data_IF_778874396392
#
_entry.id   IF_778874396392
#
_cell.length_a   1.000
_cell.length_b   1.000
_cell.length_c   1.000
_cell.angle_alpha   90.00
_cell.angle_beta   90.00
_cell.angle_gamma   90.00
#
_symmetry.space_group_name_H-M   'P 1'
#
loop_
_entity.id
_entity.type
_entity.pdbx_description
1 polymer ?
#
# COMPACT_ATOMS: atom_id res chain seq x y z
N UNK A 1 -50.79 25.43 18.31
CA UNK A 1 -50.01 24.14 18.28
C UNK A 1 -51.13 24.17 16.81
N UNK A 2 -50.11 23.78 15.56
CA UNK A 2 -51.00 23.68 14.05
C UNK A 2 -50.65 22.39 13.66
N UNK A 3 -50.97 20.93 13.51
CA UNK A 3 -50.61 19.88 13.26
C UNK A 3 -50.65 19.69 11.36
N UNK A 4 -49.67 19.17 11.30
CA UNK A 4 -48.95 19.33 9.44
C UNK A 4 -49.42 17.97 9.52
N UNK A 5 -50.26 17.72 8.61
CA UNK A 5 -50.68 16.00 7.93
C UNK A 5 -49.73 16.00 7.39
N UNK A 6 -48.98 14.58 6.91
CA UNK A 6 -48.09 14.00 6.04
C UNK A 6 -48.80 12.99 5.57
N UNK A 7 -49.21 13.11 4.19
CA UNK A 7 -49.80 12.24 2.99
C UNK A 7 -48.27 11.59 2.43
N UNK A 8 -48.07 10.37 2.62
CA UNK A 8 -47.45 9.49 1.98
C UNK A 8 -47.77 8.80 0.67
N UNK A 9 -47.25 9.48 -0.41
CA UNK A 9 -47.61 8.76 -1.96
C UNK A 9 -46.95 7.28 -1.96
N UNK A 10 -47.15 6.20 -1.98
CA UNK A 10 -46.77 4.90 -1.89
C UNK A 10 -46.97 5.11 -3.71
N UNK A 11 -45.70 5.20 -4.61
CA UNK A 11 -45.60 4.63 -6.10
C UNK A 11 -45.04 3.22 -6.44
N UNK A 12 -46.33 2.52 -6.78
CA UNK A 12 -45.80 0.83 -6.99
C UNK A 12 -45.50 0.87 -8.44
N UNK A 13 -44.15 0.29 -8.42
CA UNK A 13 -43.77 0.63 -10.32
C UNK A 13 -43.48 -1.22 -9.90
N UNK A 14 -44.13 -1.49 -11.15
CA UNK A 14 -44.83 -3.54 -11.70
C UNK A 14 -43.46 -3.47 -12.23
N UNK A 15 -43.22 -4.77 -11.65
CA UNK A 15 -41.40 -5.56 -12.13
C UNK A 15 -41.49 -5.73 -13.90
N UNK A 16 -40.34 -6.04 -14.23
CA UNK A 16 -39.52 -6.43 -15.48
C UNK A 16 -39.38 -8.01 -14.91
N UNK A 17 -40.19 -8.54 -15.69
CA UNK A 17 -40.08 -9.97 -15.71
C UNK A 17 -38.98 -10.00 -16.93
N UNK A 18 -37.57 -10.47 -16.31
CA UNK A 18 -36.64 -11.03 -17.21
C UNK A 18 -37.27 -12.36 -17.50
N UNK A 19 -37.23 -13.14 -19.31
CA UNK A 19 -37.22 -14.78 -18.97
C UNK A 19 -35.61 -15.23 -19.15
N UNK A 20 -35.97 -16.27 -19.03
CA UNK A 20 -34.93 -17.23 -18.63
C UNK A 20 -35.12 -17.91 -19.78
N UNK A 21 -34.23 -17.99 -20.73
CA UNK A 21 -33.66 -18.68 -21.45
C UNK A 21 -32.68 -19.69 -21.08
N UNK A 22 -32.82 -20.91 -20.81
CA UNK A 22 -32.26 -22.15 -20.21
C UNK A 22 -31.46 -23.08 -20.74
N UNK A 23 -31.18 -22.83 -22.14
CA UNK A 23 -31.18 -24.04 -23.10
C UNK A 23 -29.78 -23.58 -24.03
N UNK A 24 -28.86 -23.08 -23.47
CA UNK A 24 -27.39 -22.79 -24.09
C UNK A 24 -26.43 -22.42 -23.13
N UNK A 25 -26.44 -23.24 -22.65
CA UNK A 25 -25.29 -23.18 -21.14
C UNK A 25 -24.66 -24.40 -21.19
N UNK A 26 -25.33 -25.87 -21.57
CA UNK A 26 -24.52 -27.10 -21.06
C UNK A 26 -23.18 -27.61 -22.00
N UNK A 27 -23.39 -26.92 -23.14
CA UNK A 27 -21.97 -27.49 -24.19
C UNK A 27 -20.66 -25.97 -23.97
N UNK A 28 -20.99 -25.71 -22.97
CA UNK A 28 -19.94 -24.60 -22.43
C UNK A 28 -19.00 -25.06 -20.96
N UNK A 29 -19.54 -25.90 -20.49
CA UNK A 29 -19.02 -26.34 -19.19
C UNK A 29 -17.86 -27.38 -19.21
N UNK A 30 -18.36 -28.39 -20.22
CA UNK A 30 -17.48 -29.25 -20.80
C UNK A 30 -15.63 -28.79 -21.49
N UNK A 31 -15.25 -27.87 -21.92
CA UNK A 31 -14.38 -27.32 -22.32
C UNK A 31 -13.19 -26.48 -21.57
N UNK A 32 -13.70 -25.97 -20.20
CA UNK A 32 -13.17 -25.35 -19.27
C UNK A 32 -12.42 -25.86 -18.53
N UNK A 33 -12.13 -27.37 -18.65
CA UNK A 33 -11.80 -28.41 -17.47
C UNK A 33 -10.19 -28.40 -18.04
N UNK A 34 -9.75 -28.13 -19.26
CA UNK A 34 -8.08 -28.59 -19.43
C UNK A 34 -7.02 -27.50 -19.62
N UNK A 35 -7.40 -26.21 -19.38
CA UNK A 35 -6.39 -25.20 -19.65
C UNK A 35 -5.93 -25.24 -17.93
N UNK A 36 -5.27 -26.60 -17.33
CA UNK A 36 -4.21 -26.19 -16.19
C UNK A 36 -3.09 -25.44 -16.23
N UNK A 37 -3.47 -24.25 -16.58
CA UNK A 37 -2.54 -23.17 -16.33
C UNK A 37 -1.82 -23.14 -15.56
N UNK A 38 -0.11 -23.72 -15.02
CA UNK A 38 0.37 -23.33 -13.83
C UNK A 38 0.52 -22.42 -13.47
N UNK A 39 -0.72 -21.91 -12.70
CA UNK A 39 -0.16 -20.97 -11.44
C UNK A 39 0.97 -20.41 -10.94
N UNK A 40 1.64 -19.69 -11.81
CA UNK A 40 2.93 -19.06 -11.54
C UNK A 40 2.87 -18.69 -10.63
N UNK A 41 3.70 -19.21 -9.49
CA UNK A 41 3.77 -18.71 -7.95
C UNK A 41 4.41 -17.11 -8.11
N UNK A 42 3.60 -15.92 -7.72
CA UNK A 42 4.40 -14.52 -7.95
C UNK A 42 5.42 -14.65 -6.88
N UNK A 43 6.43 -14.08 -7.48
CA UNK A 43 8.04 -14.36 -7.03
C UNK A 43 8.02 -13.53 -5.99
N UNK A 44 7.28 -12.11 -6.46
CA UNK A 44 7.27 -11.38 -4.88
C UNK A 44 6.64 -12.12 -3.43
N UNK A 45 5.44 -12.80 -3.60
CA UNK A 45 5.17 -13.35 -2.55
C UNK A 45 6.22 -14.24 -1.49
N UNK A 46 6.87 -15.00 -2.35
CA UNK A 46 8.44 -15.93 -1.48
C UNK A 46 9.07 -15.31 -0.63
N UNK A 47 9.86 -13.54 -1.50
CA UNK A 47 10.39 -12.15 -0.55
C UNK A 47 9.15 -11.80 0.44
N UNK A 48 8.46 -11.78 0.62
CA UNK A 48 7.04 -11.62 1.51
C UNK A 48 7.33 -12.35 2.41
N UNK A 49 7.10 -13.57 3.08
CA UNK A 49 7.37 -14.49 3.88
C UNK A 49 8.15 -14.87 4.22
N UNK A 50 9.67 -14.90 3.95
CA UNK A 50 10.94 -14.19 4.59
C UNK A 50 11.22 -13.10 5.42
N UNK A 51 10.42 -11.96 5.48
CA UNK A 51 10.53 -11.13 6.58
C UNK A 51 9.93 -10.98 7.51
N UNK A 52 10.76 -11.46 8.49
CA UNK A 52 10.66 -11.63 9.95
C UNK A 52 9.99 -10.71 11.23
N UNK A 53 9.55 -10.87 12.19
CA UNK A 53 9.64 -9.62 12.94
C UNK A 53 11.19 -9.14 13.34
N UNK A 54 11.67 -7.96 13.07
CA UNK A 54 12.67 -7.50 13.30
C UNK A 54 12.90 -7.09 14.49
N UNK A 55 13.91 -8.36 15.19
CA UNK A 55 14.45 -7.98 16.45
C UNK A 55 15.85 -7.24 16.21
N UNK A 56 16.28 -6.99 15.26
CA UNK A 56 17.59 -6.48 14.66
C UNK A 56 17.65 -4.56 15.27
N UNK A 57 19.47 -4.51 15.69
CA UNK A 57 19.23 -3.12 16.17
C UNK A 57 18.48 -1.85 14.94
N UNK A 58 18.08 -0.88 15.40
CA UNK A 58 17.66 -0.42 14.64
C UNK A 58 19.16 0.62 14.01
N UNK A 59 18.42 0.69 12.44
CA UNK A 59 19.63 1.43 12.45
C UNK A 59 19.46 3.18 11.93
N UNK A 60 20.40 4.10 12.48
CA UNK A 60 20.63 5.35 11.96
C UNK A 60 19.93 5.55 10.46
N UNK A 61 19.00 6.91 11.00
CA UNK A 61 18.30 6.97 9.61
C UNK A 61 19.27 7.31 8.34
N UNK A 62 20.53 7.98 8.49
CA UNK A 62 21.54 8.16 7.91
C UNK A 62 21.87 7.00 7.03
N UNK A 63 21.86 5.98 7.30
CA UNK A 63 21.36 4.92 6.68
C UNK A 63 21.30 4.77 5.23
N UNK A 64 20.02 5.55 4.74
CA UNK A 64 19.27 5.41 3.80
C UNK A 64 18.79 7.31 3.14
N UNK A 65 19.34 7.33 1.91
CA UNK A 65 19.44 8.83 1.40
C UNK A 65 18.67 8.42 0.11
N UNK A 66 17.73 10.14 0.35
CA UNK A 66 16.84 9.96 -0.43
C UNK A 66 17.64 10.08 -1.38
N UNK A 67 16.91 9.96 -3.13
CA UNK A 67 17.70 10.17 -4.39
C UNK A 67 16.55 10.20 -5.27
N UNK A 68 17.21 10.43 -6.78
CA UNK A 68 16.28 10.78 -7.67
C UNK A 68 15.07 9.83 -7.87
N UNK A 69 13.89 10.28 -7.73
CA UNK A 69 12.95 9.43 -8.38
C UNK A 69 12.85 8.13 -9.38
N UNK A 70 13.69 8.70 -10.15
CA UNK A 70 13.74 7.58 -11.35
C UNK A 70 14.54 6.40 -11.09
N UNK A 71 15.14 6.88 -10.08
CA UNK A 71 16.34 5.85 -9.27
C UNK A 71 15.10 4.53 -9.30
N UNK A 72 13.62 4.82 -8.89
CA UNK A 72 12.80 3.68 -8.22
C UNK A 72 11.82 3.17 -9.46
N UNK A 73 12.54 3.62 -10.49
CA UNK A 73 11.67 3.00 -11.68
C UNK A 73 11.68 1.31 -11.42
N UNK A 74 11.13 0.50 -11.89
CA UNK A 74 11.23 -1.36 -11.85
C UNK A 74 11.38 -1.25 -10.06
N UNK A 75 10.73 -0.41 -8.95
CA UNK A 75 10.46 -1.58 -7.64
C UNK A 75 9.26 -1.84 -7.82
N UNK A 76 8.78 -3.31 -7.42
CA UNK A 76 7.78 -3.56 -7.08
C UNK A 76 7.32 -3.95 -5.51
N UNK A 77 6.54 -3.73 -5.08
CA UNK A 77 5.87 -3.94 -3.81
C UNK A 77 6.45 -5.10 -3.02
N UNK A 78 7.17 -4.56 -2.17
CA UNK A 78 8.04 -5.77 -1.26
C UNK A 78 7.24 -6.50 -0.18
N UNK A 79 6.91 -4.93 0.21
CA UNK A 79 5.97 -4.92 1.94
C UNK A 79 4.93 -4.21 2.51
N UNK A 80 3.84 -4.89 2.78
CA UNK A 80 3.33 -3.58 3.43
C UNK A 80 3.46 -3.43 4.74
N UNK A 81 3.60 -1.82 5.37
CA UNK A 81 3.65 -1.32 6.67
C UNK A 81 3.01 -2.26 7.17
N UNK A 82 1.43 -2.09 7.64
CA UNK A 82 1.02 -3.22 8.38
C UNK A 82 1.37 -4.57 7.81
N UNK A 83 1.27 -5.38 8.96
CA UNK A 83 1.08 -7.06 9.14
C UNK A 83 -0.12 -7.40 9.16
N UNK A 84 -0.86 -8.81 8.87
CA UNK A 84 -1.67 -9.14 9.29
C UNK A 84 -1.55 -9.41 10.78
N UNK A 85 -0.65 -9.55 11.34
CA UNK A 85 -0.34 -9.90 13.00
C UNK A 85 -0.79 -8.28 13.23
N UNK A 86 -0.02 -7.52 12.69
CA UNK A 86 -0.19 -6.24 13.39
C UNK A 86 -2.44 -5.98 13.46
N UNK A 87 -2.84 -6.32 12.31
CA UNK A 87 -4.11 -5.89 12.47
C UNK A 87 -4.49 -6.65 13.08
N UNK A 88 -4.32 -8.11 13.87
CA UNK A 88 -5.03 -9.13 14.63
C UNK A 88 -4.35 -8.55 15.82
N UNK A 89 -3.20 -7.74 16.44
CA UNK A 89 -2.81 -7.15 17.88
C UNK A 89 -3.24 -6.01 17.76
N UNK A 90 -4.20 -5.10 17.02
CA UNK A 90 -4.91 -3.76 17.26
C UNK A 90 -3.90 -2.72 16.76
N UNK A 91 -2.29 -3.18 16.31
CA UNK A 91 -1.57 -2.19 16.26
C UNK A 91 -1.96 -1.25 14.29
N UNK A 92 -2.40 -2.41 13.92
CA UNK A 92 -2.93 -1.98 12.43
C UNK A 92 -3.77 -1.08 11.98
N UNK A 93 -4.40 -0.25 12.85
CA UNK A 93 -4.64 1.28 12.66
C UNK A 93 -3.68 2.05 12.33
N UNK A 94 -2.72 2.09 13.17
CA UNK A 94 -1.56 3.08 13.45
C UNK A 94 -0.79 2.99 11.97
N UNK A 95 -0.67 1.71 11.62
CA UNK A 95 0.19 1.15 10.52
C UNK A 95 -0.25 0.83 9.04
N UNK A 96 -1.78 1.23 9.24
CA UNK A 96 -2.29 1.55 7.97
C UNK A 96 -2.41 2.78 8.05
N UNK A 97 -2.59 3.77 8.42
CA UNK A 97 -2.78 5.62 8.61
C UNK A 97 -1.70 6.07 7.36
N UNK A 98 -2.26 6.52 6.62
CA UNK A 98 -1.67 7.43 5.60
C UNK A 98 -0.52 8.51 6.51
N UNK A 99 -1.42 9.21 7.24
CA UNK A 99 -1.16 10.41 8.17
C UNK A 99 0.36 10.25 8.62
N UNK A 100 0.01 9.11 9.70
CA UNK A 100 1.34 8.66 10.30
C UNK A 100 2.33 7.64 9.21
N UNK A 101 2.72 6.96 8.20
CA UNK A 101 3.51 6.87 7.66
C UNK A 101 3.96 7.70 6.89
N UNK A 102 3.34 8.82 6.10
CA UNK A 102 3.46 10.22 6.40
C UNK A 102 4.99 11.23 6.68
N UNK A 103 4.17 11.26 7.79
CA UNK A 103 4.88 12.18 8.89
C UNK A 103 5.86 11.63 9.29
N UNK A 104 6.28 9.85 9.46
CA UNK A 104 6.99 9.55 9.67
C UNK A 104 8.46 9.53 9.02
N UNK A 105 7.95 10.01 7.45
CA UNK A 105 8.74 9.48 6.23
C UNK A 105 9.30 11.20 6.26
N UNK A 106 8.49 12.18 6.64
CA UNK A 106 9.04 13.44 6.34
C UNK A 106 10.13 13.40 7.72
N UNK A 107 9.55 13.35 9.03
CA UNK A 107 10.81 13.03 9.83
C UNK A 107 11.85 13.28 9.48
N UNK A 108 12.29 11.90 8.51
CA UNK A 108 13.62 12.33 8.18
C UNK A 108 13.91 13.30 6.90
N UNK A 109 13.10 12.68 5.73
CA UNK A 109 12.97 13.15 4.66
C UNK A 109 12.27 14.66 4.22
N UNK A 110 11.53 15.29 5.21
CA UNK A 110 11.10 16.36 4.37
C UNK A 110 9.91 16.05 3.84
N UNK A 111 8.76 17.02 3.05
CA UNK A 111 7.67 16.70 2.06
C UNK A 111 7.99 15.79 0.74
N UNK A 112 7.32 15.06 0.48
CA UNK A 112 7.42 13.72 -0.71
C UNK A 112 7.96 14.62 -1.67
N UNK A 113 9.04 14.22 -2.39
CA UNK A 113 9.42 15.11 -3.59
C UNK A 113 8.37 15.13 -5.08
N UNK A 114 7.94 13.71 -4.43
CA UNK A 114 6.45 13.05 -5.82
C UNK A 114 5.11 12.70 -4.86
N UNK A 115 4.49 13.56 -5.57
CA UNK A 115 2.64 13.27 -4.76
C UNK A 115 2.30 12.93 -6.37
N UNK A 116 1.46 11.87 -5.99
CA UNK A 116 0.78 11.08 -7.33
C UNK A 116 -0.93 11.03 -7.00
N UNK A 117 -1.81 10.84 -8.13
CA UNK A 117 -2.93 10.58 -7.78
C UNK A 117 -3.27 9.45 -6.71
N UNK A 118 -3.73 9.43 -5.55
CA UNK A 118 -4.08 8.65 -4.61
C UNK A 118 -2.56 8.15 -3.52
N UNK A 119 -1.46 9.16 -3.68
CA UNK A 119 -0.78 9.12 -2.62
C UNK A 119 0.52 9.90 -2.93
N UNK A 120 1.88 8.99 -2.76
CA UNK A 120 3.30 9.75 -2.77
C UNK A 120 4.48 8.80 -2.98
N UNK A 121 5.25 9.38 -3.49
CA UNK A 121 6.62 8.11 -3.19
C UNK A 121 7.92 9.12 -2.91
N UNK A 122 8.69 8.30 -1.87
CA UNK A 122 9.81 8.60 -1.73
C UNK A 122 11.21 7.45 -2.03
N UNK A 123 11.93 7.77 -3.11
CA UNK A 123 12.81 6.52 -3.64
C UNK A 123 14.32 7.19 -2.71
N UNK A 124 14.30 6.02 -2.07
CA UNK A 124 15.74 5.36 -1.03
C UNK A 124 16.52 4.77 -1.81
N UNK A 125 18.23 5.12 -1.30
CA UNK A 125 19.25 4.26 -1.52
C UNK A 125 19.82 3.68 -0.21
N UNK A 126 19.88 2.56 0.22
CA UNK A 126 20.59 1.58 1.42
C UNK A 126 21.86 2.02 0.76
N UNK A 127 22.52 2.92 1.65
CA UNK A 127 23.99 3.24 1.81
C UNK A 127 24.84 2.20 1.95
N UNK A 128 24.27 1.16 2.80
CA UNK A 128 25.35 0.25 3.09
C UNK A 128 25.25 -1.14 1.98
N UNK A 129 23.89 -1.46 1.56
CA UNK A 129 24.15 -2.01 0.30
C UNK A 129 23.79 -1.48 -0.98
N UNK A 130 23.64 -0.34 -1.41
CA UNK A 130 23.05 -0.05 -2.74
C UNK A 130 21.68 -0.47 -3.41
N UNK A 131 21.01 -1.21 -2.36
CA UNK A 131 20.09 -1.33 -2.98
C UNK A 131 18.47 0.04 -2.74
N UNK A 132 17.77 -0.01 -4.17
CA UNK A 132 17.09 0.93 -4.33
C UNK A 132 15.73 0.53 -3.50
N UNK A 133 14.80 1.19 -2.79
CA UNK A 133 13.74 1.06 -1.91
C UNK A 133 13.18 2.22 -2.51
N UNK A 134 11.57 1.93 -2.55
CA UNK A 134 10.59 2.67 -2.91
C UNK A 134 9.57 2.54 -1.27
N UNK A 135 9.42 4.32 -0.38
CA UNK A 135 8.61 4.13 0.58
C UNK A 135 7.20 4.93 -0.27
N UNK A 136 5.85 4.09 0.02
CA UNK A 136 4.63 4.75 -0.74
C UNK A 136 4.08 4.90 0.05
N UNK A 137 2.55 5.40 -0.70
CA UNK A 137 1.50 5.24 -0.53
C UNK A 137 0.14 4.90 -1.56
N UNK A 138 -0.52 4.53 -1.74
CA UNK A 138 -1.61 4.01 -2.83
C UNK A 138 -2.76 3.51 -2.34
N UNK A 139 -3.72 3.30 -3.19
CA UNK A 139 -5.14 2.78 -2.81
C UNK A 139 -5.00 1.66 -1.72
N UNK A 140 -4.65 0.70 -1.82
CA UNK A 140 -4.05 -0.36 -0.81
C UNK A 140 -2.93 -0.14 0.36
N UNK A 141 -2.67 1.21 0.99
CA UNK A 141 -2.58 2.04 2.24
C UNK A 141 -1.17 1.64 1.84
N UNK A 142 -0.12 2.24 3.24
CA UNK A 142 1.48 2.75 3.30
C UNK A 142 2.12 1.07 2.44
N UNK A 143 3.40 1.29 1.86
CA UNK A 143 4.25 -0.15 1.41
C UNK A 143 5.50 0.46 1.66
N UNK A 144 6.22 -0.08 1.48
CA UNK A 144 7.38 -0.60 0.74
C UNK A 144 7.82 -1.19 -0.55
N UNK A 145 8.57 -0.89 -1.28
CA UNK A 145 9.11 -1.39 -3.02
C UNK A 145 10.36 -1.45 -3.06
N UNK A 146 11.09 -2.55 -3.54
CA UNK A 146 12.20 -2.53 -4.18
C UNK A 146 12.14 -3.66 -5.54
N UNK A 147 13.15 -3.63 -5.96
CA UNK A 147 13.78 -4.28 -7.10
C UNK A 147 13.71 -5.91 -6.64
N UNK A 148 12.98 -6.55 -7.16
CA UNK A 148 12.95 -7.79 -7.70
C UNK A 148 13.26 -8.82 -8.34
N UNK A 149 13.37 -8.09 -9.74
CA UNK A 149 14.15 -8.56 -10.48
C UNK A 149 15.18 -8.16 -11.12
N UNK A 150 16.04 -8.70 -11.61
CA UNK A 150 17.02 -8.32 -12.85
C UNK A 150 16.86 -6.94 -13.96
N UNK A 151 17.64 -7.27 -14.83
CA UNK A 151 17.52 -6.03 -15.92
C UNK A 151 16.78 -7.04 -16.69
N UNK A 152 16.56 -8.30 -17.17
CA UNK A 152 16.02 -9.01 -17.84
C UNK A 152 14.51 -9.56 -17.63
N UNK A 153 14.00 -8.90 -16.45
CA UNK A 153 13.23 -9.14 -15.74
C UNK A 153 12.77 -10.60 -15.09
N UNK A 154 14.20 -11.37 -14.97
CA UNK A 154 14.23 -12.82 -14.13
C UNK A 154 13.85 -12.24 -12.35
N UNK A 155 13.39 -12.74 -11.58
CA UNK A 155 13.93 -12.63 -10.70
C UNK A 155 14.93 -13.11 -9.47
N UNK A 156 15.10 -11.70 -8.60
CA UNK A 156 17.09 -12.03 -8.28
C UNK A 156 17.31 -13.01 -7.73
N UNK A 157 18.52 -13.70 -7.71
CA UNK A 157 19.01 -14.59 -7.18
C UNK A 157 18.91 -14.66 -5.38
N UNK A 158 18.91 -15.66 -4.46
CA UNK A 158 18.27 -16.21 -3.06
C UNK A 158 18.78 -15.03 -2.54
N UNK A 159 20.19 -14.94 -2.49
CA UNK A 159 21.27 -14.04 -1.66
C UNK A 159 20.91 -12.44 -2.07
N UNK A 160 20.34 -11.89 -3.21
CA UNK A 160 20.12 -10.78 -3.70
C UNK A 160 18.76 -10.32 -3.15
N UNK A 161 17.94 -11.17 -3.12
CA UNK A 161 16.52 -11.15 -2.70
C UNK A 161 16.83 -11.04 -0.72
N UNK A 162 17.61 -12.03 -0.32
CA UNK A 162 18.13 -12.17 0.94
C UNK A 162 18.34 -10.23 1.63
N UNK A 163 19.48 -10.18 0.84
CA UNK A 163 19.81 -8.79 1.20
C UNK A 163 18.95 -7.83 0.50
N UNK A 164 17.99 -7.66 -0.27
CA UNK A 164 16.74 -6.58 -0.23
C UNK A 164 15.99 -7.03 0.72
N UNK A 165 15.87 -7.88 1.13
CA UNK A 165 14.96 -8.10 2.07
C UNK A 165 15.40 -7.41 3.30
N UNK A 166 16.59 -8.03 3.53
CA UNK A 166 17.27 -7.27 5.43
C UNK A 166 17.24 -6.01 5.28
N UNK A 167 17.60 -5.06 3.77
CA UNK A 167 17.61 -3.53 3.36
C UNK A 167 15.91 -3.24 3.96
N UNK A 168 15.07 -3.92 3.43
CA UNK A 168 13.84 -3.15 3.89
C UNK A 168 13.43 -3.21 5.45
N UNK A 169 13.63 -4.49 5.75
CA UNK A 169 13.72 -4.65 7.21
C UNK A 169 13.98 -3.82 8.02
N UNK A 170 15.25 -3.37 7.92
CA UNK A 170 16.17 -1.91 8.65
C UNK A 170 15.21 -0.91 8.63
N UNK A 171 14.91 -0.66 7.02
CA UNK A 171 14.17 0.75 6.76
C UNK A 171 13.20 0.53 7.80
N UNK A 172 12.37 -0.06 7.56
CA UNK A 172 10.92 -0.44 8.15
C UNK A 172 11.28 -0.60 9.83
N UNK A 173 12.19 -0.83 10.37
CA UNK A 173 12.37 -0.81 12.20
C UNK A 173 12.64 0.83 12.85
N UNK A 174 13.69 1.22 11.19
CA UNK A 174 13.97 2.56 11.70
C UNK A 174 12.36 3.67 11.83
N UNK A 175 11.67 3.16 10.63
CA UNK A 175 10.31 3.88 10.50
C UNK A 175 9.37 4.34 11.78
N UNK A 176 9.27 2.35 11.89
CA UNK A 176 8.81 2.07 13.38
C UNK A 176 9.30 3.15 14.82
N UNK A 177 10.62 3.02 14.62
CA UNK A 177 11.21 3.64 15.87
C UNK A 177 11.05 5.08 15.91
N UNK A 178 10.16 5.76 14.97
CA UNK A 178 10.35 7.41 14.37
C UNK A 178 8.96 7.81 14.95
N UNK A 179 9.22 9.17 16.05
CA UNK A 179 7.92 9.82 16.23
C UNK A 179 7.77 10.67 15.46
N UNK A 180 6.22 10.69 14.73
CA UNK A 180 6.03 11.58 13.48
C UNK A 180 6.52 13.03 14.16
N UNK A 181 6.66 13.68 13.37
CA UNK A 181 6.63 14.89 13.22
C UNK A 181 4.99 15.35 12.85
N UNK A 182 4.93 17.16 13.37
CA UNK A 182 3.39 17.86 12.32
C UNK A 182 3.79 17.87 11.21
N UNK A 183 2.73 17.51 10.30
CA UNK A 183 2.69 17.82 8.88
C UNK A 183 1.52 17.10 8.30
N UNK A 184 1.09 17.95 6.80
CA UNK A 184 0.23 17.79 6.41
C UNK A 184 0.28 18.26 4.74
N UNK A 185 -0.28 16.98 4.53
CA UNK A 185 -0.25 16.67 2.39
C UNK A 185 -1.78 16.88 2.13
N UNK A 186 -2.25 17.41 1.01
CA UNK A 186 -3.27 17.26 0.25
C UNK A 186 -3.03 16.27 -0.72
N UNK A 187 -4.33 15.29 -1.11
CA UNK A 187 -3.74 14.23 -1.96
C UNK A 187 -5.57 14.34 -3.37
N UNK A 188 -5.00 14.30 -4.58
CA UNK A 188 -6.60 13.82 -5.20
C UNK A 188 -6.34 11.97 -5.34
N UNK A 189 -7.51 11.87 -5.02
CA UNK A 189 -7.85 10.89 -5.26
C UNK A 189 -9.17 10.35 -6.00
N UNK A 190 -9.52 8.87 -6.53
CA UNK A 190 -10.78 9.16 -7.22
C UNK A 190 -12.08 9.32 -6.39
N UNK A 191 -11.81 9.53 -5.38
CA UNK A 191 -13.11 9.99 -4.18
C UNK A 191 -13.48 11.24 -4.01
N UNK A 192 -12.35 12.30 -4.40
CA UNK A 192 -12.12 13.92 -4.66
C UNK A 192 -10.66 13.96 -3.73
N UNK A 193 -10.81 15.20 -3.21
CA UNK A 193 -9.45 15.44 -2.43
C UNK A 193 -9.73 15.46 -0.68
N UNK A 194 -8.22 15.01 -0.49
CA UNK A 194 -8.19 14.50 1.52
C UNK A 194 -7.31 15.24 0.92
N UNK A 195 -7.19 15.61 2.49
CA UNK A 195 -6.12 16.20 3.65
C UNK A 195 -5.79 15.49 4.66
N UNK A 196 -3.66 14.73 4.57
CA UNK A 196 -3.50 13.38 5.23
C UNK A 196 -2.48 14.03 6.25
N UNK A 197 -2.55 13.31 7.56
CA UNK A 197 -1.30 14.45 8.28
C UNK A 197 -1.05 14.02 9.72
N UNK A 198 -0.71 14.52 10.09
CA UNK A 198 -0.08 14.56 11.78
C UNK A 198 -0.10 16.14 12.29
N UNK A 199 -1.15 16.09 13.58
CA UNK A 199 -1.13 17.36 14.05
C UNK A 199 -1.43 17.28 15.69
N UNK A 200 -1.39 17.83 16.20
CA UNK A 200 -1.24 17.51 17.91
C UNK A 200 -0.54 16.32 18.50
N UNK A 201 -0.01 15.19 17.66
CA UNK A 201 0.06 14.04 17.92
C UNK A 201 -0.80 12.95 17.34
N UNK A 202 -1.97 13.60 17.00
CA UNK A 202 -3.05 12.92 16.01
C UNK A 202 -2.73 12.85 14.74
N UNK A 203 -2.66 11.30 14.30
CA UNK A 203 -3.23 11.47 12.69
C UNK A 203 -4.19 11.78 11.98
N UNK A 204 -4.56 12.10 11.07
CA UNK A 204 -5.88 12.57 10.45
C UNK A 204 -5.81 12.39 8.61
N UNK A 205 -7.07 11.98 8.11
CA UNK A 205 -7.74 11.55 7.26
C UNK A 205 -9.01 12.57 6.84
N UNK A 206 -9.14 13.64 6.61
CA UNK A 206 -10.41 14.71 6.11
C UNK A 206 -10.32 14.59 5.24
N UNK A 207 -11.65 14.52 4.70
CA UNK A 207 -12.11 14.97 2.71
C UNK A 207 -12.52 16.51 2.73
N UNK A 208 -11.76 17.18 1.45
CA UNK A 208 -12.18 18.52 1.08
C UNK A 208 -13.24 18.66 0.28
N UNK A 209 -14.25 19.37 0.92
CA UNK A 209 -15.25 19.39 0.13
C UNK A 209 -14.64 20.32 -1.38
#
# INVERSE_FOLDING_TARGET
>A
MRASVLIAILVFVPGCECGHDEEEDRDRASRAESAGGDVMEDPARGVAERMGEGGGDVPAPSRFELVDAELGRGTTRARGWASLEDLRAGRGAARMSLGNWLCRLWTHYGPPPEVQRDGFVYVLRDRETGDVLSAYSAGSGPAMGARLTDEQGAPLASEQQARVAASVNAFVAMIDATEPQPCELELETDLGRIRVGVRDGEWFEDELE
#
